data_IF_667709994890
#
_entry.id   IF_667709994890
#
_cell.length_a   1.000
_cell.length_b   1.000
_cell.length_c   1.000
_cell.angle_alpha   90.00
_cell.angle_beta   90.00
_cell.angle_gamma   90.00
#
_symmetry.space_group_name_H-M   'P 1'
#
loop_
_entity.id
_entity.type
_entity.pdbx_description
1 polymer ?
#
# COMPACT_ATOMS: atom_id res chain seq x y z
N UNK A 1 36.90 -14.70 1.16
CA UNK A 1 36.31 -15.35 -0.16
C UNK A 1 34.79 -14.29 -0.16
N UNK A 2 34.23 -14.43 -1.60
CA UNK A 2 33.12 -13.78 -1.09
C UNK A 2 32.21 -14.43 -0.66
N UNK A 3 31.40 -13.89 0.62
CA UNK A 3 30.27 -14.26 1.79
C UNK A 3 29.15 -14.69 0.59
N UNK A 4 29.40 -15.79 0.22
CA UNK A 4 27.35 -16.37 -0.21
C UNK A 4 26.70 -15.82 0.36
N UNK A 5 25.98 -14.30 -0.44
CA UNK A 5 25.05 -13.54 0.23
C UNK A 5 23.42 -14.37 0.31
N UNK A 6 23.17 -15.13 1.12
CA UNK A 6 22.29 -15.31 1.58
C UNK A 6 21.41 -14.70 1.54
N UNK A 7 19.61 -14.12 1.40
CA UNK A 7 18.45 -13.64 1.24
C UNK A 7 18.33 -13.58 2.44
N UNK A 8 18.90 -13.80 3.50
CA UNK A 8 18.56 -13.05 4.94
C UNK A 8 19.50 -14.26 6.06
N UNK A 9 19.69 -14.45 7.26
CA UNK A 9 20.49 -15.30 7.99
C UNK A 9 19.86 -16.60 8.13
N UNK A 10 18.38 -17.14 7.98
CA UNK A 10 17.94 -17.91 7.99
C UNK A 10 18.00 -18.62 9.78
N UNK A 11 18.19 -17.46 10.56
CA UNK A 11 17.50 -17.82 11.74
C UNK A 11 15.98 -17.57 11.92
N UNK A 12 15.91 -18.21 13.29
CA UNK A 12 14.94 -18.66 13.45
C UNK A 12 13.94 -17.66 14.26
N UNK A 13 12.61 -17.13 14.10
CA UNK A 13 12.04 -16.31 15.17
C UNK A 13 12.11 -16.04 16.72
N UNK A 14 12.76 -17.18 17.11
CA UNK A 14 13.04 -17.08 18.47
C UNK A 14 14.39 -16.33 18.80
N UNK A 15 15.54 -16.99 17.61
CA UNK A 15 17.12 -16.28 17.42
C UNK A 15 16.77 -14.53 16.61
N UNK A 16 16.30 -14.47 15.96
CA UNK A 16 16.34 -13.17 15.93
C UNK A 16 15.51 -11.99 16.63
N UNK A 17 14.48 -12.74 17.36
CA UNK A 17 13.73 -12.13 18.71
C UNK A 17 15.05 -11.68 19.66
N UNK A 18 15.46 -12.78 19.86
CA UNK A 18 16.78 -12.31 21.04
C UNK A 18 17.85 -11.72 20.32
N UNK A 19 18.45 -11.86 19.36
CA UNK A 19 19.15 -11.38 18.64
C UNK A 19 19.10 -9.49 18.60
N UNK A 20 17.66 -8.71 18.43
CA UNK A 20 17.21 -7.60 18.59
C UNK A 20 16.49 -6.94 19.71
N UNK A 21 16.44 -8.16 20.58
CA UNK A 21 16.19 -7.93 21.91
C UNK A 21 16.82 -6.24 23.04
N UNK A 22 18.38 -6.24 22.17
CA UNK A 22 19.10 -5.00 22.85
C UNK A 22 18.41 -3.78 22.14
N UNK A 23 18.11 -3.50 21.08
CA UNK A 23 17.61 -2.42 20.38
C UNK A 23 16.58 -2.03 20.88
N UNK A 24 15.34 -2.81 21.29
CA UNK A 24 14.56 -1.99 22.12
C UNK A 24 14.46 -2.00 23.69
N UNK A 25 15.56 -2.77 24.09
CA UNK A 25 15.94 -2.56 25.54
C UNK A 25 15.96 -0.47 25.72
N UNK A 26 14.77 0.10 26.13
CA UNK A 26 15.17 1.75 26.20
C UNK A 26 15.93 1.65 27.91
N UNK A 27 16.51 2.87 27.69
CA UNK A 27 17.27 3.47 29.19
C UNK A 27 16.96 4.78 29.33
N UNK A 28 17.62 5.40 30.57
CA UNK A 28 17.20 6.73 30.73
C UNK A 28 18.15 7.93 29.65
N UNK A 29 19.62 7.47 30.11
CA UNK A 29 20.49 7.85 29.14
C UNK A 29 20.74 8.04 27.80
N UNK A 30 20.58 8.57 26.85
CA UNK A 30 20.51 8.37 25.04
C UNK A 30 21.86 7.89 25.05
N UNK A 31 21.78 6.91 24.23
CA UNK A 31 23.35 5.98 23.29
C UNK A 31 24.09 6.86 22.42
N UNK A 32 25.03 6.85 22.60
CA UNK A 32 25.94 7.54 21.53
C UNK A 32 25.48 6.86 19.74
N UNK A 33 25.73 7.41 19.21
CA UNK A 33 25.07 7.14 17.72
C UNK A 33 25.96 6.16 17.12
N UNK A 34 27.77 6.16 17.58
CA UNK A 34 28.35 4.98 17.05
C UNK A 34 28.30 3.19 17.63
N UNK A 35 27.41 4.07 19.08
CA UNK A 35 27.22 2.64 18.95
C UNK A 35 25.65 1.64 18.78
N UNK A 36 25.14 2.70 18.54
CA UNK A 36 23.37 2.45 17.74
C UNK A 36 23.90 1.87 16.17
N UNK A 37 24.66 2.75 15.34
CA UNK A 37 25.46 2.21 14.19
C UNK A 37 25.74 0.58 14.68
N UNK A 38 26.50 0.37 15.45
CA UNK A 38 27.31 -1.14 15.89
C UNK A 38 26.27 -1.76 16.00
N UNK A 39 25.22 -1.29 16.79
CA UNK A 39 23.96 -2.36 17.18
C UNK A 39 22.95 -2.67 16.31
N UNK A 40 23.28 -1.98 15.39
CA UNK A 40 22.11 -1.80 13.87
C UNK A 40 22.57 -3.03 13.10
N UNK A 41 24.18 -2.68 12.91
CA UNK A 41 24.60 -3.50 12.21
C UNK A 41 24.98 -5.17 12.69
N UNK A 42 25.27 -5.10 13.81
CA UNK A 42 25.29 -6.44 14.24
C UNK A 42 23.93 -7.21 14.48
N UNK A 43 22.82 -6.84 14.95
CA UNK A 43 21.87 -7.60 15.67
C UNK A 43 20.38 -6.75 14.27
N UNK A 44 20.39 -5.98 14.12
CA UNK A 44 19.43 -5.60 12.96
C UNK A 44 19.93 -6.51 11.47
N UNK A 45 20.86 -5.84 10.69
CA UNK A 45 21.23 -6.21 9.40
C UNK A 45 21.24 -7.44 8.77
N UNK A 46 21.93 -8.60 9.41
CA UNK A 46 21.66 -9.47 9.49
C UNK A 46 20.22 -10.68 8.81
N UNK A 47 19.44 -9.82 9.23
CA UNK A 47 18.19 -10.50 9.83
C UNK A 47 17.30 -10.07 8.58
N UNK A 48 17.26 -8.91 7.67
CA UNK A 48 16.76 -8.08 6.95
C UNK A 48 16.76 -8.56 5.12
N UNK A 49 15.98 -8.72 4.99
CA UNK A 49 15.76 -9.48 3.81
C UNK A 49 16.50 -9.11 1.99
N UNK A 50 16.96 -9.33 1.90
CA UNK A 50 18.22 -8.57 0.60
C UNK A 50 17.05 -8.68 0.02
N UNK A 51 16.04 -7.74 -0.64
CA UNK A 51 15.18 -7.69 -1.96
C UNK A 51 16.14 -7.27 -3.07
N UNK A 52 17.14 -6.65 -3.39
CA UNK A 52 18.05 -6.39 -4.08
C UNK A 52 18.96 -7.60 -4.75
N UNK A 53 19.07 -9.03 -4.32
CA UNK A 53 18.99 -9.85 -4.69
C UNK A 53 19.45 -10.69 -5.63
N UNK A 54 19.92 -10.83 -7.05
CA UNK A 54 19.21 -11.87 -8.08
C UNK A 54 18.47 -13.16 -7.72
N UNK A 55 18.67 -13.59 -6.77
CA UNK A 55 17.81 -14.54 -5.97
C UNK A 55 16.78 -14.59 -5.54
N UNK A 56 16.45 -13.49 -4.74
CA UNK A 56 15.50 -13.61 -4.10
C UNK A 56 14.04 -13.03 -5.50
N UNK A 57 13.43 -14.12 -5.48
CA UNK A 57 12.22 -14.46 -6.58
C UNK A 57 10.79 -14.74 -6.14
N UNK A 58 9.96 -14.42 -5.36
CA UNK A 58 9.01 -14.38 -4.42
C UNK A 58 8.57 -12.93 -3.78
N UNK A 59 7.23 -12.59 -3.73
CA UNK A 59 6.88 -12.04 -3.37
C UNK A 59 6.88 -10.30 -4.30
N UNK A 60 6.00 -9.52 -3.76
CA UNK A 60 6.31 -8.53 -4.80
C UNK A 60 6.90 -7.13 -4.21
N UNK A 61 8.05 -7.63 -3.72
CA UNK A 61 8.86 -6.67 -3.01
C UNK A 61 10.17 -6.74 -4.26
N UNK A 62 10.90 -5.43 -4.44
CA UNK A 62 11.81 -4.94 -5.40
C UNK A 62 12.61 -3.95 -4.32
N UNK A 63 13.53 -3.84 -5.05
CA UNK A 63 14.66 -2.74 -4.45
C UNK A 63 13.97 -1.27 -5.44
N UNK A 64 14.37 0.17 -4.65
CA UNK A 64 14.02 1.23 -5.62
C UNK A 64 14.70 1.43 -6.89
N UNK A 65 14.73 1.28 -7.86
CA UNK A 65 15.51 2.44 -8.95
C UNK A 65 15.82 3.65 -8.44
N UNK A 66 17.36 3.95 -9.23
CA UNK A 66 17.89 5.45 -8.91
C UNK A 66 17.25 6.47 -8.19
N UNK A 67 16.10 6.80 -9.06
CA UNK A 67 15.11 7.79 -9.20
C UNK A 67 14.40 7.58 -8.03
N UNK A 68 13.61 6.71 -7.72
CA UNK A 68 12.67 6.60 -6.63
C UNK A 68 13.59 6.29 -5.08
N UNK A 69 14.58 6.04 -5.19
CA UNK A 69 16.02 6.49 -4.13
C UNK A 69 16.33 7.63 -4.05
N UNK A 70 16.70 8.72 -4.62
CA UNK A 70 16.56 10.06 -4.83
C UNK A 70 15.24 10.71 -4.40
N UNK A 71 14.11 10.33 -4.73
CA UNK A 71 12.80 11.28 -4.57
C UNK A 71 13.09 10.38 -2.44
N UNK A 72 13.54 9.68 -2.41
CA UNK A 72 12.87 9.14 -0.88
C UNK A 72 13.86 10.10 -0.07
N UNK A 73 15.28 10.25 -0.64
CA UNK A 73 16.22 11.26 0.06
C UNK A 73 16.02 12.13 0.24
N UNK A 74 14.93 12.93 -0.35
CA UNK A 74 14.51 14.69 -0.81
C UNK A 74 13.00 14.35 0.41
N UNK A 75 12.32 13.74 -0.14
CA UNK A 75 11.10 13.16 1.10
C UNK A 75 11.90 13.22 2.75
N UNK A 76 12.84 12.69 2.92
CA UNK A 76 13.66 12.82 4.47
C UNK A 76 14.17 14.16 4.50
N UNK A 77 14.62 14.31 3.61
CA UNK A 77 15.53 15.76 3.97
C UNK A 77 14.57 17.19 3.82
N UNK A 78 13.39 17.08 3.77
CA UNK A 78 12.69 17.84 3.77
C UNK A 78 11.63 17.96 4.01
N UNK A 79 11.04 16.52 4.80
CA UNK A 79 9.69 16.13 5.24
C UNK A 79 8.42 16.96 5.41
N UNK A 80 8.20 16.82 3.94
CA UNK A 80 6.73 17.57 3.83
C UNK A 80 5.90 17.10 4.05
N UNK A 81 4.87 17.54 4.55
CA UNK A 81 2.89 17.51 4.45
C UNK A 81 2.46 18.09 3.45
N UNK A 82 2.52 17.20 2.77
CA UNK A 82 1.86 17.50 1.24
C UNK A 82 0.37 17.72 1.72
N UNK A 83 -0.34 18.50 2.42
CA UNK A 83 -1.90 18.10 2.04
C UNK A 83 -2.65 19.84 2.08
N UNK A 84 -1.74 20.94 1.78
CA UNK A 84 -2.60 21.63 0.89
C UNK A 84 -1.20 22.60 0.59
N UNK A 85 -1.33 23.50 -0.32
CA UNK A 85 -1.15 24.37 -0.91
C UNK A 85 0.18 25.30 0.02
N UNK A 86 -0.55 26.45 0.94
CA UNK A 86 -0.02 26.75 1.87
C UNK A 86 1.62 26.33 2.25
N UNK A 87 1.66 25.17 2.59
CA UNK A 87 2.29 24.38 3.76
C UNK A 87 3.38 23.40 2.74
N UNK A 88 2.75 22.78 1.41
CA UNK A 88 3.96 22.55 0.54
C UNK A 88 3.32 22.42 -1.19
N UNK A 89 3.69 24.19 -1.45
CA UNK A 89 3.17 24.82 -2.60
C UNK A 89 4.18 23.19 -3.95
N UNK A 90 5.43 23.22 -3.72
CA UNK A 90 5.91 22.22 -4.77
C UNK A 90 5.52 20.63 -4.45
N UNK A 91 5.49 20.67 -3.50
CA UNK A 91 4.90 18.68 -3.36
C UNK A 91 3.39 19.02 -3.69
N UNK A 92 2.50 19.90 -3.43
CA UNK A 92 1.22 19.40 -4.00
C UNK A 92 1.35 19.69 -5.35
N UNK A 93 1.85 20.57 -5.95
CA UNK A 93 1.71 20.92 -7.27
C UNK A 93 2.08 19.49 -8.06
N UNK A 94 3.67 19.09 -7.60
CA UNK A 94 4.00 18.01 -8.52
C UNK A 94 3.36 16.41 -8.31
N UNK A 95 2.50 16.48 -6.78
CA UNK A 95 1.87 15.88 -7.14
C UNK A 95 0.12 15.91 -8.12
N UNK A 96 -0.11 16.68 -8.29
CA UNK A 96 -1.42 16.78 -9.54
C UNK A 96 -0.68 16.46 -10.61
N UNK A 97 0.58 17.67 -11.26
CA UNK A 97 1.17 17.09 -12.47
C UNK A 97 1.19 15.75 -12.62
N UNK A 98 1.83 15.18 -11.53
CA UNK A 98 2.30 13.54 -11.74
C UNK A 98 0.94 12.70 -11.86
N UNK A 99 0.14 13.41 -11.18
CA UNK A 99 -1.22 12.28 -11.72
C UNK A 99 -2.09 12.64 -12.82
N UNK A 100 -1.97 14.06 -13.45
CA UNK A 100 -2.07 14.15 -14.81
C UNK A 100 -1.07 12.97 -15.50
N UNK A 101 -0.24 12.89 -15.38
CA UNK A 101 1.01 12.61 -16.43
C UNK A 101 0.27 10.80 -16.51
N UNK A 102 -0.04 10.66 -15.37
CA UNK A 102 -0.67 8.64 -14.64
C UNK A 102 -1.54 8.64 -16.24
N UNK A 103 -2.98 9.39 -15.59
CA UNK A 103 -3.42 9.61 -16.70
C UNK A 103 -3.64 9.95 -17.85
N UNK A 104 -3.45 10.62 -18.17
CA UNK A 104 -2.52 9.98 -19.87
C UNK A 104 -1.77 8.92 -20.65
N UNK A 105 -0.70 8.78 -19.64
CA UNK A 105 -0.30 7.51 -19.65
C UNK A 105 -0.96 6.13 -19.50
N UNK A 106 -2.01 6.24 -18.87
CA UNK A 106 -3.09 4.39 -19.27
C UNK A 106 -4.28 5.26 -19.99
N UNK A 107 -4.32 6.23 -20.81
CA UNK A 107 -5.08 7.11 -21.74
C UNK A 107 -6.64 7.10 -21.04
N UNK A 108 -6.35 7.35 -19.86
CA UNK A 108 -7.94 8.23 -18.95
C UNK A 108 -8.47 9.35 -20.03
N UNK A 109 -9.30 9.66 -19.79
CA UNK A 109 -10.37 10.06 -20.29
C UNK A 109 -9.64 11.80 -19.51
N UNK A 110 -9.99 13.23 -20.40
CA UNK A 110 -8.97 14.21 -20.70
C UNK A 110 -9.75 15.02 -18.60
N UNK A 111 -10.86 14.83 -18.70
CA UNK A 111 -11.25 15.15 -17.33
C UNK A 111 -11.03 13.90 -16.16
N UNK A 112 -10.30 12.67 -16.57
CA UNK A 112 -9.81 11.71 -15.17
C UNK A 112 -8.59 12.37 -14.23
N UNK A 113 -8.86 12.42 -13.44
CA UNK A 113 -7.83 12.56 -12.32
C UNK A 113 -7.49 11.61 -11.46
N UNK A 114 -6.10 12.13 -10.71
CA UNK A 114 -5.59 10.56 -9.83
C UNK A 114 -4.85 11.26 -8.54
N UNK A 115 -5.14 10.95 -7.41
CA UNK A 115 -3.96 11.00 -6.36
C UNK A 115 -3.38 9.95 -5.61
N UNK A 116 -2.21 10.54 -5.15
CA UNK A 116 -1.04 9.14 -4.15
C UNK A 116 -1.87 8.47 -3.11
N UNK A 117 -1.78 6.65 -2.87
CA UNK A 117 -2.19 6.34 -2.11
C UNK A 117 -0.91 6.02 -1.47
N UNK A 118 -1.03 5.78 0.00
CA UNK A 118 0.44 4.96 0.67
C UNK A 118 0.13 3.86 0.26
N UNK A 119 -1.29 2.91 0.14
CA UNK A 119 -0.71 1.08 -0.49
C UNK A 119 -2.30 1.15 -1.64
N UNK A 120 -1.79 -0.22 -2.52
CA UNK A 120 -3.02 -0.18 -3.24
C UNK A 120 -3.58 -1.21 -2.72
N UNK A 121 -3.86 -1.49 -0.97
CA UNK A 121 -5.01 -1.91 -0.65
C UNK A 121 -5.96 -0.91 -0.39
N UNK A 122 -5.36 0.48 0.13
CA UNK A 122 -6.17 1.63 0.63
C UNK A 122 -6.93 2.24 -1.24
N UNK A 123 -6.00 2.23 -2.07
CA UNK A 123 -6.30 2.70 -3.05
C UNK A 123 -7.64 1.51 -3.69
N UNK A 124 -7.67 0.62 -3.68
CA UNK A 124 -8.59 -0.54 -3.50
C UNK A 124 -9.71 0.40 -2.98
N UNK A 125 -9.46 -0.03 -1.47
CA UNK A 125 -11.11 0.72 -0.62
C UNK A 125 -11.36 1.79 -1.30
N UNK A 126 -10.82 3.11 -1.20
CA UNK A 126 -10.85 4.53 -2.52
C UNK A 126 -11.98 3.85 -3.52
N UNK A 127 -11.21 2.83 -4.06
CA UNK A 127 -11.70 2.58 -5.88
C UNK A 127 -13.11 2.10 -5.34
N UNK A 128 -13.48 1.02 -4.32
CA UNK A 128 -14.78 1.09 -4.43
C UNK A 128 -15.96 1.53 -3.69
N UNK A 129 -15.29 2.03 -2.33
CA UNK A 129 -15.91 3.61 -1.71
C UNK A 129 -16.52 4.29 -2.72
N UNK A 130 -15.63 5.19 -3.94
CA UNK A 130 -15.95 5.65 -4.99
C UNK A 130 -17.14 5.56 -6.07
N UNK A 131 -16.77 3.84 -6.12
CA UNK A 131 -17.55 3.52 -6.99
C UNK A 131 -19.27 2.99 -6.40
N UNK A 132 -19.33 3.00 -5.09
CA UNK A 132 -20.42 3.14 -4.44
C UNK A 132 -21.15 4.33 -4.40
N UNK A 133 -20.27 5.42 -3.89
CA UNK A 133 -21.12 6.72 -4.07
C UNK A 133 -21.73 7.41 -5.30
N UNK A 134 -20.79 6.95 -6.36
CA UNK A 134 -21.68 6.60 -7.72
C UNK A 134 -22.37 6.35 -8.37
N UNK A 135 -22.78 5.00 -7.71
CA UNK A 135 -23.91 3.75 -7.45
C UNK A 135 -25.04 4.98 -6.47
N UNK A 136 -24.89 5.00 -5.59
CA UNK A 136 -25.77 5.90 -4.61
C UNK A 136 -25.94 6.97 -5.58
N UNK A 137 -25.45 7.59 -5.96
CA UNK A 137 -25.88 8.84 -6.91
C UNK A 137 -27.44 8.66 -7.74
N UNK A 138 -26.65 7.34 -8.48
CA UNK A 138 -27.81 7.12 -9.61
C UNK A 138 -29.06 6.29 -9.03
N UNK A 139 -29.04 6.13 -7.67
CA UNK A 139 -30.40 5.34 -7.50
C UNK A 139 -30.86 6.83 -6.13
N UNK A 140 -30.18 8.01 -6.14
CA UNK A 140 -30.89 9.00 -5.57
C UNK A 140 -30.79 9.24 -4.32
N UNK A 141 -29.68 8.49 -3.90
CA UNK A 141 -29.28 7.99 -2.27
C UNK A 141 -28.13 9.16 -1.90
N UNK A 142 -28.44 9.92 -0.78
CA UNK A 142 -27.14 10.50 -0.31
C UNK A 142 -26.07 9.70 0.37
N UNK A 143 -25.72 8.71 -0.21
CA UNK A 143 -24.63 7.89 0.66
C UNK A 143 -23.32 8.48 1.72
N UNK A 144 -23.48 9.63 1.72
CA UNK A 144 -22.38 10.08 2.68
C UNK A 144 -23.29 10.73 3.79
N UNK A 145 -24.24 11.26 3.62
CA UNK A 145 -25.40 11.66 4.92
C UNK A 145 -26.34 10.20 5.60
N UNK A 146 -26.71 9.50 4.64
CA UNK A 146 -27.48 8.39 5.26
C UNK A 146 -26.75 7.10 5.81
N UNK A 147 -25.65 6.88 4.72
CA UNK A 147 -25.03 5.54 4.78
C UNK A 147 -25.97 4.56 3.66
N UNK A 148 -25.55 3.13 4.37
CA UNK A 148 -25.62 2.01 3.25
C UNK A 148 -27.65 2.04 3.28
N UNK A 149 -27.50 1.59 4.50
CA UNK A 149 -29.20 1.46 5.00
C UNK A 149 -30.25 2.13 4.40
N UNK A 150 -29.92 3.33 3.64
CA UNK A 150 -30.86 4.56 2.35
C UNK A 150 -31.02 4.03 1.53
N UNK A 151 -30.10 2.74 0.88
CA UNK A 151 -30.88 2.12 -0.52
C UNK A 151 -32.20 1.26 -0.12
N UNK A 152 -32.63 1.06 -0.91
CA UNK A 152 -34.28 0.61 -1.28
C UNK A 152 -34.06 -0.75 -0.80
N UNK A 153 -32.96 -1.73 -1.14
CA UNK A 153 -32.29 -2.81 -1.27
C UNK A 153 -31.20 -3.17 -1.34
N UNK A 154 -30.58 -2.79 0.65
CA UNK A 154 -29.08 -2.67 0.36
C UNK A 154 -27.82 -4.18 0.51
N UNK A 155 -29.45 -5.34 0.85
CA UNK A 155 -29.09 -6.52 0.85
C UNK A 155 -28.77 -6.93 -0.34
N UNK A 156 -29.32 -6.73 -1.56
CA UNK A 156 -29.01 -6.48 -3.25
C UNK A 156 -27.92 -6.13 -3.67
N UNK A 157 -26.90 -5.08 -2.82
CA UNK A 157 -25.77 -4.36 -3.68
C UNK A 157 -24.43 -5.81 -3.90
N UNK A 158 -24.13 -6.34 -5.14
CA UNK A 158 -23.37 -7.22 -5.10
C UNK A 158 -21.65 -6.28 -5.87
N UNK A 159 -20.54 -6.65 -5.53
CA UNK A 159 -19.64 -6.30 -6.16
C UNK A 159 -18.89 -7.52 -6.59
N UNK A 160 -19.01 -7.48 -7.80
CA UNK A 160 -18.70 -8.47 -8.75
C UNK A 160 -16.86 -8.69 -9.04
N UNK A 161 -15.99 -9.72 -8.68
CA UNK A 161 -15.22 -9.53 -8.74
C UNK A 161 -14.43 -11.32 -8.59
N UNK A 162 -13.18 -11.10 -9.33
CA UNK A 162 -12.67 -12.42 -10.19
C UNK A 162 -12.32 -13.46 -8.26
N UNK A 163 -12.16 -14.73 -8.46
CA UNK A 163 -12.29 -15.50 -7.01
C UNK A 163 -10.46 -15.34 -6.85
N UNK A 164 -9.76 -14.71 -7.73
CA UNK A 164 -8.46 -14.84 -7.67
C UNK A 164 -8.25 -13.23 -6.97
N UNK A 165 -9.16 -12.53 -6.80
CA UNK A 165 -8.65 -10.69 -6.70
C UNK A 165 -7.94 -11.03 -5.20
N UNK A 166 -7.44 -9.91 -5.44
CA UNK A 166 -6.40 -9.20 -3.88
C UNK A 166 -7.36 -9.41 -2.41
N UNK A 167 -6.64 -9.70 -1.91
CA UNK A 167 -7.51 -10.12 -0.29
C UNK A 167 -8.38 -8.79 0.45
N UNK A 168 -6.96 -7.55 -0.43
CA UNK A 168 -7.95 -6.52 0.18
C UNK A 168 -9.39 -5.72 -0.46
N UNK A 169 -9.88 -6.95 -1.68
CA UNK A 169 -11.21 -6.23 -1.65
C UNK A 169 -12.02 -6.85 -0.88
N UNK A 170 -11.46 -7.70 -0.07
CA UNK A 170 -12.33 -8.28 0.62
C UNK A 170 -12.61 -7.54 2.24
N UNK A 171 -11.42 -6.85 2.67
CA UNK A 171 -11.35 -5.86 3.22
C UNK A 171 -11.86 -5.07 3.20
N UNK A 172 -11.93 -4.41 2.23
CA UNK A 172 -12.72 -3.00 1.51
C UNK A 172 -14.35 -3.29 2.39
N UNK A 173 -14.75 -4.32 1.23
CA UNK A 173 -16.00 -4.77 1.75
C UNK A 173 -16.60 -5.03 3.75
N UNK A 174 -15.43 -5.59 4.45
CA UNK A 174 -15.50 -5.39 6.23
C UNK A 174 -15.68 -3.63 6.46
N UNK A 175 -14.57 -2.99 5.71
CA UNK A 175 -14.55 -1.73 6.46
C UNK A 175 -15.22 -0.85 5.80
N UNK A 176 -15.93 -1.01 5.21
CA UNK A 176 -17.40 -0.24 4.41
C UNK A 176 -18.63 -0.63 4.84
N UNK A 177 -18.91 -1.50 5.23
CA UNK A 177 -20.29 -2.27 6.35
C UNK A 177 -21.03 -3.09 5.56
N UNK A 178 -20.12 -3.49 3.87
CA UNK A 178 -21.39 -3.71 3.36
C UNK A 178 -21.08 -5.41 3.76
N UNK A 179 -20.39 -5.88 4.34
CA UNK A 179 -20.24 -7.25 4.29
C UNK A 179 -19.40 -8.33 3.26
N UNK A 180 -19.12 -9.37 4.01
CA UNK A 180 -18.53 -10.51 2.73
C UNK A 180 -19.77 -11.21 1.82
N UNK A 181 -20.59 -11.14 2.24
CA UNK A 181 -21.46 -11.66 1.41
C UNK A 181 -22.29 -10.66 0.32
N UNK A 182 -21.80 -9.34 0.45
CA UNK A 182 -22.14 -8.22 -0.88
C UNK A 182 -20.54 -9.40 -2.26
N UNK A 183 -19.76 -9.61 -1.83
CA UNK A 183 -18.54 -10.02 -2.90
C UNK A 183 -19.43 -11.90 -4.00
N UNK A 184 -19.37 -11.18 -4.91
CA UNK A 184 -19.96 -11.93 -5.92
C UNK A 184 -18.48 -12.80 -6.42
N UNK A 185 -18.13 -13.77 -6.30
CA UNK A 185 -16.98 -14.05 -6.83
C UNK A 185 -16.84 -15.07 -8.11
N UNK A 186 -16.36 -14.57 -9.42
CA UNK A 186 -16.09 -14.30 -10.48
C UNK A 186 -15.56 -15.70 -11.00
N UNK A 187 -16.00 -16.90 -11.64
CA UNK A 187 -14.89 -17.88 -12.34
C UNK A 187 -13.80 -16.88 -13.31
N UNK A 188 -12.91 -18.49 -13.21
CA UNK A 188 -11.78 -18.19 -14.16
C UNK A 188 -11.69 -18.87 -15.18
N UNK A 189 -10.70 -18.81 -16.26
CA UNK A 189 -10.53 -19.01 -17.27
C UNK A 189 -9.14 -20.32 -16.98
N UNK A 190 -8.48 -20.88 -17.51
CA UNK A 190 -7.46 -21.56 -17.86
C UNK A 190 -5.96 -20.89 -17.68
N UNK A 191 -6.73 -19.42 -18.05
CA UNK A 191 -5.00 -18.14 -17.55
C UNK A 191 -5.78 -16.92 -16.62
N UNK A 192 -6.66 -17.58 -16.09
CA UNK A 192 -6.61 -17.04 -14.76
C UNK A 192 -7.69 -15.79 -14.75
N UNK A 193 -8.00 -15.80 -16.54
CA UNK A 193 -9.05 -14.50 -16.21
C UNK A 193 -10.28 -14.32 -15.92
N UNK A 194 -10.83 -13.44 -15.82
CA UNK A 194 -12.44 -13.52 -15.37
C UNK A 194 -13.08 -14.16 -17.15
N UNK A 195 -13.58 -15.49 -16.31
CA UNK A 195 -14.56 -16.12 -17.50
C UNK A 195 -16.11 -15.35 -17.75
N UNK A 196 -16.02 -14.62 -18.37
CA UNK A 196 -17.18 -13.54 -19.01
C UNK A 196 -18.32 -14.59 -19.80
#
# INVERSE_FOLDING_TARGET
MPHKKTLTSGATPQEVARDLAPLVTFQEAGMAWADVETLLHERLLPHLMHYGSPTFQSMFNAFPEEGARRGAEMALAYNQGVTNWQVSPGGAMLEELCGRALCRLFGLAATADATFMYSGTYANQEAIYLALHRFAEQQGVDLARHGVAAFPHPERLRLLVSKDAHFSVKQAMRMLGLGEQCLQLLPVDSNRRVDV
#
